data_IF_692171312065
#
_entry.id   IF_692171312065
#
_cell.length_a   1.000
_cell.length_b   1.000
_cell.length_c   1.000
_cell.angle_alpha   90.00
_cell.angle_beta   90.00
_cell.angle_gamma   90.00
#
_symmetry.space_group_name_H-M   'P 1'
#
loop_
_entity.id
_entity.type
_entity.pdbx_description
1 polymer ?
#
# COMPACT_ATOMS: atom_id res chain seq x y z
N UNK A 1 1.92 -5.07 -21.79
CA UNK A 1 2.04 -5.20 -20.22
C UNK A 1 1.23 -4.91 -19.27
N UNK A 2 0.41 -4.41 -19.72
CA UNK A 2 -0.78 -4.36 -18.54
C UNK A 2 -1.24 -5.38 -18.14
N UNK A 3 -1.52 -6.49 -19.38
CA UNK A 3 -2.62 -7.89 -18.87
C UNK A 3 -2.08 -8.70 -18.57
N UNK A 4 -0.40 -8.95 -18.58
CA UNK A 4 0.36 -9.87 -17.60
C UNK A 4 0.39 -9.49 -16.27
N UNK A 5 0.16 -8.27 -16.15
CA UNK A 5 0.34 -7.79 -14.20
C UNK A 5 -0.99 -7.53 -13.45
N UNK A 6 -2.23 -7.72 -13.79
CA UNK A 6 -3.49 -8.12 -13.13
C UNK A 6 -3.84 -9.01 -13.12
N UNK A 7 -4.41 -9.49 -12.27
CA UNK A 7 -5.42 -10.66 -12.32
C UNK A 7 -6.95 -10.34 -11.51
N UNK A 8 -7.71 -10.80 -11.48
CA UNK A 8 -8.76 -11.37 -10.77
C UNK A 8 -8.88 -11.56 -9.28
N UNK A 9 -9.96 -10.54 -8.33
CA UNK A 9 -9.74 -10.81 -6.90
C UNK A 9 -10.89 -9.96 -6.97
N UNK A 10 -11.37 -10.23 -5.24
CA UNK A 10 -11.99 -9.59 -4.49
C UNK A 10 -11.71 -9.84 -3.01
N UNK A 11 -12.14 -8.35 -2.76
CA UNK A 11 -11.64 -8.81 -0.97
C UNK A 11 -13.00 -8.04 -0.24
N UNK A 12 -12.87 -8.30 0.64
CA UNK A 12 -13.89 -8.16 1.92
C UNK A 12 -13.71 -7.62 3.21
N UNK A 13 -13.96 -6.84 3.96
CA UNK A 13 -13.33 -6.61 5.51
C UNK A 13 -14.75 -6.01 6.49
N UNK A 14 -14.47 -6.85 7.41
CA UNK A 14 -16.00 -6.06 8.35
C UNK A 14 -14.74 -5.39 9.25
N UNK A 15 -15.57 -4.18 9.56
CA UNK A 15 -14.87 -2.73 10.86
C UNK A 15 -16.13 -2.95 11.91
N UNK A 16 -15.53 -2.67 13.09
CA UNK A 16 -16.76 -2.47 13.85
C UNK A 16 -16.04 -0.99 14.96
N UNK A 17 -16.77 -0.32 15.08
CA UNK A 17 -16.39 0.65 16.18
C UNK A 17 -16.41 0.75 17.45
N UNK A 18 -16.03 1.52 18.07
CA UNK A 18 -16.10 1.14 19.65
C UNK A 18 -15.00 0.24 20.30
N UNK A 19 -15.16 0.22 21.69
CA UNK A 19 -13.74 -0.14 22.48
C UNK A 19 -14.28 -1.87 22.70
N UNK A 20 -14.91 -2.48 22.03
CA UNK A 20 -15.36 -3.49 21.92
C UNK A 20 -14.95 -4.68 20.94
N UNK A 21 -13.77 -4.47 20.10
CA UNK A 21 -12.88 -5.06 18.98
C UNK A 21 -11.87 -5.43 19.82
N UNK A 22 -11.63 -6.74 20.14
CA UNK A 22 -10.24 -7.14 19.99
C UNK A 22 -9.88 -7.58 18.77
N UNK A 23 -8.47 -7.21 18.29
CA UNK A 23 -7.85 -7.41 17.10
C UNK A 23 -7.26 -6.66 16.54
N UNK A 24 -6.82 -6.39 15.08
CA UNK A 24 -6.27 -5.44 14.75
C UNK A 24 -6.88 -4.23 14.41
N UNK A 25 -6.22 -2.90 14.92
CA UNK A 25 -7.29 -1.35 14.86
C UNK A 25 -6.99 -0.57 13.82
N UNK A 26 -7.37 0.31 13.26
CA UNK A 26 -7.47 1.20 12.59
C UNK A 26 -7.07 2.18 13.50
N UNK A 27 -5.68 2.81 13.88
CA UNK A 27 -5.14 3.69 14.56
C UNK A 27 -5.60 5.70 13.94
N UNK A 28 -4.86 5.89 12.56
CA UNK A 28 -5.04 6.87 12.20
C UNK A 28 -5.46 6.35 10.67
N UNK A 29 -5.68 7.70 9.76
CA UNK A 29 -5.05 7.24 8.27
C UNK A 29 -4.85 9.01 7.49
N UNK A 30 -4.20 8.59 6.32
CA UNK A 30 -3.98 9.85 5.65
C UNK A 30 -4.02 9.62 4.31
N UNK A 31 -4.87 10.58 3.51
CA UNK A 31 -4.83 10.72 2.05
C UNK A 31 -3.80 11.59 1.69
N UNK A 32 -3.13 11.47 0.54
CA UNK A 32 -1.90 12.55 0.32
C UNK A 32 -1.78 12.41 -1.24
N UNK A 33 -2.11 13.35 -2.13
CA UNK A 33 -1.85 13.12 -3.39
C UNK A 33 -0.49 14.28 -3.84
N UNK A 34 0.17 13.44 -4.90
CA UNK A 34 1.23 14.30 -5.12
C UNK A 34 1.31 14.98 -6.59
N UNK A 35 1.39 16.20 -6.49
CA UNK A 35 1.43 16.82 -7.66
C UNK A 35 1.98 16.44 -8.49
N UNK A 36 1.76 17.18 -9.52
CA UNK A 36 2.83 17.31 -11.13
C UNK A 36 2.60 15.43 -11.45
N UNK A 37 1.79 14.35 -10.39
CA UNK A 37 2.02 12.90 -11.31
C UNK A 37 1.38 12.06 -11.90
N UNK A 38 0.34 13.07 -12.63
CA UNK A 38 -1.25 12.66 -12.93
C UNK A 38 -1.11 11.40 -14.21
N UNK A 39 0.05 11.73 -14.84
CA UNK A 39 0.53 10.90 -15.90
C UNK A 39 1.19 9.49 -15.65
N UNK A 40 1.04 9.26 -14.51
CA UNK A 40 1.78 8.23 -13.71
C UNK A 40 1.33 6.95 -13.65
N UNK A 41 -0.09 7.59 -12.96
CA UNK A 41 -1.14 6.31 -12.80
C UNK A 41 -2.63 7.12 -12.96
N UNK A 42 -3.18 6.76 -13.80
CA UNK A 42 -4.81 7.09 -13.80
C UNK A 42 -5.77 6.38 -14.90
N UNK A 43 -6.54 6.86 -15.38
CA UNK A 43 -7.43 6.51 -16.63
C UNK A 43 -7.67 7.75 -17.35
N UNK A 44 -7.80 7.24 -18.93
CA UNK A 44 -8.03 7.73 -19.89
C UNK A 44 -9.25 7.34 -19.94
N UNK A 45 -10.64 8.13 -20.56
CA UNK A 45 -11.44 7.69 -21.00
C UNK A 45 -11.33 7.68 -22.63
N UNK A 46 -11.54 6.91 -23.40
CA UNK A 46 -11.99 7.00 -24.69
C UNK A 46 -12.80 5.89 -25.40
N UNK A 47 -13.31 6.24 -26.74
CA UNK A 47 -14.83 5.77 -27.18
C UNK A 47 -14.90 4.36 -26.80
N UNK A 48 -13.83 3.15 -26.51
CA UNK A 48 -14.41 2.66 -26.02
C UNK A 48 -14.04 1.83 -24.87
N UNK A 49 -14.28 2.77 -23.73
CA UNK A 49 -14.44 3.14 -22.18
C UNK A 49 -12.97 3.21 -21.70
N UNK A 50 -12.61 2.65 -20.54
CA UNK A 50 -11.44 3.43 -19.57
C UNK A 50 -10.19 2.44 -20.00
N UNK A 51 -9.29 3.50 -20.00
CA UNK A 51 -8.09 2.57 -20.32
C UNK A 51 -6.78 2.93 -19.07
N UNK A 52 -6.39 1.81 -18.51
CA UNK A 52 -4.94 2.49 -17.82
C UNK A 52 -4.36 2.67 -17.99
N UNK A 53 -3.91 4.33 -16.76
CA UNK A 53 -2.88 4.86 -17.60
C UNK A 53 -1.37 4.31 -16.65
N UNK A 54 -0.75 3.23 -16.50
CA UNK A 54 0.50 2.92 -15.38
C UNK A 54 1.82 2.84 -16.60
N UNK A 55 2.65 4.12 -16.17
CA UNK A 55 4.29 4.73 -16.76
C UNK A 55 5.13 3.90 -15.07
N UNK A 56 6.51 3.59 -16.40
CA UNK A 56 7.54 3.76 -15.60
C UNK A 56 7.86 5.27 -14.15
N UNK A 57 7.03 6.08 -14.90
CA UNK A 57 7.04 7.34 -13.56
C UNK A 57 6.59 7.20 -12.63
N UNK A 58 5.95 5.99 -12.58
CA UNK A 58 5.04 5.64 -10.79
C UNK A 58 6.08 5.55 -9.94
N UNK A 59 6.83 4.49 -10.08
CA UNK A 59 7.76 4.16 -9.34
C UNK A 59 8.72 5.27 -8.82
N UNK A 60 9.21 5.99 -9.74
CA UNK A 60 9.99 7.19 -9.74
C UNK A 60 9.28 8.42 -8.79
N UNK A 61 8.29 8.42 -9.05
CA UNK A 61 7.03 9.04 -7.76
C UNK A 61 7.15 8.96 -6.43
N UNK A 62 7.48 7.56 -6.19
CA UNK A 62 6.60 6.76 -5.15
C UNK A 62 8.46 6.87 -4.31
N UNK A 63 9.27 6.37 -4.88
CA UNK A 63 11.27 7.33 -4.61
C UNK A 63 11.12 8.39 -4.11
N UNK A 64 10.86 9.27 -4.73
CA UNK A 64 10.68 10.45 -4.24
C UNK A 64 9.90 11.47 -3.26
N UNK A 65 8.82 10.78 -2.91
CA UNK A 65 7.99 11.55 -2.39
C UNK A 65 6.97 10.70 -1.05
N UNK A 66 7.39 9.22 -1.08
CA UNK A 66 6.67 8.65 -0.39
C UNK A 66 7.56 8.53 0.69
N UNK A 67 8.98 8.47 1.75
CA UNK A 67 9.52 8.43 2.32
C UNK A 67 9.24 9.46 3.38
N UNK A 68 9.15 10.99 2.75
CA UNK A 68 8.81 12.27 3.40
C UNK A 68 7.02 12.49 3.93
N UNK A 69 5.99 11.89 3.36
CA UNK A 69 4.66 11.12 3.58
C UNK A 69 4.65 10.37 4.72
N UNK A 70 5.51 9.72 4.66
CA UNK A 70 5.22 8.39 5.80
C UNK A 70 5.78 8.92 7.02
N UNK A 71 7.31 9.61 6.79
CA UNK A 71 7.74 10.21 7.72
C UNK A 71 7.13 11.17 9.03
N UNK A 72 6.36 12.03 7.67
CA UNK A 72 5.36 13.21 8.40
C UNK A 72 3.99 12.39 9.13
N UNK A 73 3.64 11.36 8.38
CA UNK A 73 2.42 10.80 8.90
C UNK A 73 3.29 9.89 10.26
N UNK A 74 3.74 9.41 10.88
CA UNK A 74 4.29 8.82 11.67
C UNK A 74 4.64 9.40 13.08
N UNK A 75 5.26 10.52 12.44
CA UNK A 75 5.94 11.79 13.49
C UNK A 75 4.53 12.68 14.49
N UNK A 76 3.33 12.51 13.30
CA UNK A 76 2.31 13.13 14.34
C UNK A 76 2.09 12.06 15.44
N UNK A 77 2.13 10.70 15.05
CA UNK A 77 1.64 9.78 16.16
C UNK A 77 3.05 9.02 17.11
N UNK A 78 3.80 10.23 17.10
CA UNK A 78 5.49 10.09 18.04
C UNK A 78 5.82 8.85 17.55
N UNK A 79 5.93 8.20 16.24
CA UNK A 79 6.03 7.11 15.65
C UNK A 79 7.81 7.34 14.55
N UNK A 80 8.26 6.81 14.28
CA UNK A 80 9.06 6.04 13.14
C UNK A 80 9.10 5.12 12.19
N UNK A 81 9.62 5.01 11.05
CA UNK A 81 9.84 4.17 10.57
C UNK A 81 10.29 2.65 11.08
N UNK A 82 11.44 3.00 12.24
CA UNK A 82 12.27 1.80 12.67
C UNK A 82 11.05 0.93 13.71
N UNK A 83 9.72 1.83 13.92
CA UNK A 83 8.86 1.04 15.27
C UNK A 83 7.90 0.83 14.67
N UNK A 84 7.95 0.39 12.87
CA UNK A 84 6.71 -0.16 12.54
C UNK A 84 7.29 -1.47 12.01
N UNK A 85 6.67 -2.77 12.69
CA UNK A 85 6.67 -3.73 12.53
C UNK A 85 6.37 -4.84 11.54
N UNK A 86 4.95 -4.06 11.33
CA UNK A 86 4.72 -5.12 9.90
C UNK A 86 3.76 -4.15 8.83
N UNK A 87 4.29 -4.35 8.07
CA UNK A 87 3.93 -3.65 6.58
C UNK A 87 3.05 -4.34 5.66
N UNK A 88 2.27 -3.27 5.42
CA UNK A 88 1.12 -3.60 4.57
C UNK A 88 1.23 -2.59 3.07
N UNK A 89 2.22 -3.24 2.09
CA UNK A 89 2.13 -2.65 0.76
C UNK A 89 1.39 -2.77 -0.09
N UNK A 90 1.00 -1.90 -0.74
CA UNK A 90 0.28 -2.58 -2.11
C UNK A 90 0.77 -3.14 -3.89
N UNK A 91 1.11 -4.31 -3.78
CA UNK A 91 1.54 -4.91 -4.77
C UNK A 91 1.61 -4.52 -6.09
N UNK A 92 2.10 -2.92 -6.10
CA UNK A 92 1.49 -2.83 -8.01
C UNK A 92 1.90 -3.42 -8.87
N UNK A 93 3.12 -3.67 -8.38
CA UNK A 93 3.97 -4.29 -9.51
C UNK A 93 5.55 -4.36 -8.93
N UNK A 94 6.27 -5.26 -9.80
CA UNK A 94 7.52 -5.17 -9.16
C UNK A 94 8.39 -4.20 -8.67
N UNK A 95 8.87 -3.16 -9.40
CA UNK A 95 8.99 -2.18 -9.82
C UNK A 95 8.60 -1.26 -8.41
N UNK A 96 7.38 -0.98 -8.54
CA UNK A 96 6.38 -0.86 -7.12
C UNK A 96 6.98 -0.62 -5.67
N UNK A 97 7.31 -1.73 -5.55
CA UNK A 97 7.59 -3.01 -4.41
C UNK A 97 8.47 -2.09 -4.06
N UNK A 98 9.63 -2.23 -5.18
CA UNK A 98 11.18 -1.94 -5.00
C UNK A 98 11.16 -0.18 -4.50
N UNK A 99 10.30 0.34 -5.38
CA UNK A 99 10.44 1.92 -4.78
C UNK A 99 9.84 2.13 -3.30
N UNK A 100 9.04 1.48 -3.06
CA UNK A 100 8.13 1.58 -1.42
C UNK A 100 9.69 1.09 -0.99
N UNK A 101 10.20 -0.16 -0.88
CA UNK A 101 11.65 -0.22 -0.22
C UNK A 101 12.57 0.31 -0.35
N UNK A 102 13.25 0.73 -1.39
CA UNK A 102 14.26 2.16 -1.07
C UNK A 102 13.81 3.21 -0.44
N UNK A 103 12.62 3.45 -1.04
CA UNK A 103 12.12 5.26 -0.37
C UNK A 103 12.48 5.04 1.37
N UNK A 104 11.81 4.16 2.13
CA UNK A 104 11.45 3.68 3.28
C UNK A 104 13.00 3.19 4.06
N UNK A 105 14.14 2.43 3.11
CA UNK A 105 15.38 2.01 3.83
C UNK A 105 14.57 0.24 4.28
N UNK A 106 13.63 -0.09 3.85
CA UNK A 106 12.65 -1.25 4.22
C UNK A 106 13.90 -2.66 4.17
N UNK A 107 14.25 -3.86 4.92
CA UNK A 107 14.41 -5.13 4.95
C UNK A 107 13.54 -5.75 3.49
N UNK A 108 14.38 -6.78 2.91
CA UNK A 108 13.53 -7.62 2.11
C UNK A 108 12.20 -8.17 2.61
N UNK A 109 12.42 -8.55 4.13
CA UNK A 109 11.04 -9.23 4.32
C UNK A 109 9.83 -8.54 4.92
N UNK A 110 10.04 -6.99 4.81
CA UNK A 110 9.12 -6.42 5.12
C UNK A 110 8.33 -5.69 4.35
N UNK A 111 8.46 -6.20 2.72
CA UNK A 111 7.47 -6.33 1.44
C UNK A 111 7.47 -8.22 1.19
N UNK A 112 7.86 -8.58 1.78
CA UNK A 112 8.31 -10.70 1.33
C UNK A 112 6.73 -10.91 0.69
N UNK A 113 5.64 -10.32 2.12
CA UNK A 113 4.38 -10.40 1.70
C UNK A 113 3.52 -9.69 0.52
N UNK A 114 4.17 -8.63 0.46
CA UNK A 114 3.26 -8.21 -0.75
C UNK A 114 4.15 -8.40 -2.12
N UNK A 115 5.25 -9.08 -2.53
CA UNK A 115 5.74 -9.32 -3.47
C UNK A 115 5.26 -10.98 -3.63
N UNK A 116 4.83 -11.93 -2.90
CA UNK A 116 4.39 -13.15 -3.04
C UNK A 116 2.88 -13.18 -3.34
N UNK A 117 2.33 -12.07 -2.79
CA UNK A 117 0.83 -11.99 -2.87
C UNK A 117 1.01 -11.66 -4.58
N UNK A 118 1.57 -10.73 -5.19
CA UNK A 118 1.90 -10.25 -6.79
C UNK A 118 2.68 -11.70 -7.76
N UNK A 119 3.33 -12.49 -7.01
CA UNK A 119 3.53 -13.68 -7.83
C UNK A 119 2.38 -14.81 -7.62
N UNK A 120 1.69 -15.05 -6.68
CA UNK A 120 0.70 -15.85 -6.61
C UNK A 120 -0.26 -15.73 -7.42
N UNK A 121 -1.16 -14.05 -7.15
CA UNK A 121 -2.63 -13.87 -7.90
C UNK A 121 -2.18 -12.35 -8.80
N UNK A 122 -1.30 -11.80 -9.16
CA UNK A 122 -0.96 -10.97 -9.59
C UNK A 122 -1.46 -9.37 -8.81
N UNK A 123 -1.34 -8.41 -9.41
CA UNK A 123 -2.20 -7.26 -9.17
C UNK A 123 -3.77 -6.94 -9.22
N UNK A 124 -4.69 -7.07 -8.17
CA UNK A 124 -6.00 -7.12 -8.26
C UNK A 124 -6.48 -5.86 -7.79
N UNK A 125 -5.93 -4.74 -8.36
CA UNK A 125 -6.69 -3.44 -8.16
C UNK A 125 -6.59 -2.88 -6.69
N UNK A 126 -7.42 -2.31 -6.17
CA UNK A 126 -7.86 -2.21 -4.67
C UNK A 126 -7.31 -2.88 -4.19
N UNK A 127 -8.62 -4.30 -4.24
CA UNK A 127 -8.24 -5.83 -3.32
C UNK A 127 -7.13 -6.17 -3.10
N UNK A 128 -5.61 -5.80 -3.67
CA UNK A 128 -4.38 -6.89 -3.63
C UNK A 128 -3.95 -6.03 -2.23
N UNK A 129 -4.20 -4.90 -1.61
CA UNK A 129 -3.91 -4.26 -0.07
C UNK A 129 -4.41 -5.11 0.83
N UNK A 130 -5.93 -5.64 0.89
CA UNK A 130 -6.47 -6.55 1.42
C UNK A 130 -5.86 -7.95 1.78
N UNK A 131 -5.57 -8.57 0.53
CA UNK A 131 -4.67 -9.91 0.27
C UNK A 131 -3.62 -9.72 1.47
N UNK A 132 -2.77 -8.69 1.17
CA UNK A 132 -1.61 -9.07 1.71
C UNK A 132 -1.93 -8.62 3.37
N UNK A 133 -2.40 -7.56 3.64
CA UNK A 133 -3.24 -7.58 4.95
C UNK A 133 -4.02 -8.95 5.54
N UNK A 134 -4.73 -9.65 4.97
CA UNK A 134 -4.70 -10.92 5.23
C UNK A 134 -3.80 -11.93 5.69
N UNK A 135 -2.22 -11.89 4.79
CA UNK A 135 -1.57 -12.46 4.77
C UNK A 135 -0.44 -12.16 6.24
N UNK A 136 -0.51 -10.80 6.46
CA UNK A 136 -0.03 -10.38 7.20
C UNK A 136 -0.64 -10.07 8.95
N UNK A 137 -2.14 -10.46 8.63
CA UNK A 137 -2.38 -10.97 10.15
C UNK A 137 -2.21 -12.53 10.30
N UNK A 138 -2.36 -13.14 9.16
CA UNK A 138 -1.83 -15.09 9.44
C UNK A 138 -0.34 -14.66 10.05
N UNK A 139 0.13 -13.81 9.97
CA UNK A 139 1.96 -14.12 10.00
C UNK A 139 1.25 -14.04 11.75
N UNK A 140 1.10 -13.28 12.23
CA UNK A 140 0.65 -12.94 13.97
C UNK A 140 1.42 -11.61 13.88
N UNK A 141 1.82 -10.54 13.64
CA UNK A 141 2.66 -9.42 14.69
C UNK A 141 2.37 -9.53 15.74
N UNK A 142 2.90 -9.14 16.83
CA UNK A 142 3.11 -8.88 18.47
C UNK A 142 1.20 -8.31 18.85
N UNK A 143 1.27 -8.59 19.70
CA UNK A 143 0.02 -7.79 20.22
C UNK A 143 0.64 -6.08 21.20
N UNK A 144 -0.31 -5.38 20.14
CA UNK A 144 1.00 -3.85 20.75
C UNK A 144 1.33 -3.36 19.45
N UNK A 145 1.70 -3.96 18.48
CA UNK A 145 2.97 -3.45 17.46
C UNK A 145 2.21 -3.10 16.67
N UNK A 146 3.27 -2.08 16.17
CA UNK A 146 2.56 -0.55 14.97
C UNK A 146 2.51 -1.45 13.64
N UNK A 147 1.69 -1.02 12.75
CA UNK A 147 2.07 -1.22 11.12
C UNK A 147 1.43 0.00 10.47
N UNK A 148 2.51 0.00 9.25
CA UNK A 148 1.72 0.75 8.41
C UNK A 148 1.00 0.27 7.22
N UNK A 149 -0.31 0.60 6.64
CA UNK A 149 -0.65 -0.31 5.25
C UNK A 149 -0.55 1.11 4.25
N UNK A 150 0.42 0.84 3.20
CA UNK A 150 0.44 2.21 2.14
C UNK A 150 -0.45 1.35 0.88
N UNK A 151 -1.84 2.17 0.30
CA UNK A 151 -2.44 2.02 -0.71
C UNK A 151 -1.65 3.35 -2.14
N UNK A 152 -1.60 2.83 -3.39
CA UNK A 152 -1.38 3.78 -3.94
C UNK A 152 -2.33 3.76 -4.98
N UNK A 153 -2.69 5.09 -5.51
CA UNK A 153 -4.21 5.23 -6.22
C UNK A 153 -3.69 6.36 -7.79
N UNK A 154 -4.27 6.04 -8.61
CA UNK A 154 -4.45 7.60 -9.26
C UNK A 154 -4.33 8.91 -8.94
N UNK A 155 -3.43 9.52 -9.80
CA UNK A 155 -3.51 10.93 -9.24
C UNK A 155 -1.79 11.52 -8.91
N UNK A 156 -1.11 10.37 -8.61
CA UNK A 156 -0.90 10.02 -7.99
C UNK A 156 -1.13 10.13 -6.48
N UNK A 157 -2.00 9.22 -5.88
CA UNK A 157 -2.11 9.24 -4.40
C UNK A 157 -1.33 8.34 -3.36
N UNK A 158 -1.37 8.26 -2.74
CA UNK A 158 -0.82 7.55 -1.30
C UNK A 158 -1.64 7.50 -0.02
N UNK A 159 -2.38 6.64 0.29
CA UNK A 159 -3.25 6.01 1.60
C UNK A 159 -2.23 5.75 2.67
N UNK A 160 -2.52 6.09 3.50
CA UNK A 160 -1.51 5.67 4.64
C UNK A 160 -2.43 5.28 6.26
N UNK A 161 -2.27 4.16 6.07
CA UNK A 161 -3.54 3.54 7.62
C UNK A 161 -2.56 3.42 8.53
N UNK A 162 -2.47 4.37 9.70
CA UNK A 162 -1.78 3.44 10.56
C UNK A 162 -2.34 2.15 11.86
N UNK A 163 -1.90 0.79 11.93
CA UNK A 163 -2.32 0.00 12.62
C UNK A 163 -1.78 -0.71 13.52
N UNK A 164 -2.51 -0.89 14.43
CA UNK A 164 -2.41 -1.64 15.42
C UNK A 164 -2.25 -2.67 16.32
N UNK A 165 -1.82 -4.11 16.24
CA UNK A 165 -2.43 -5.18 16.70
C UNK A 165 -2.79 -5.33 18.07
#
# INVERSE_FOLDING_TARGET
MVSGLFGDGAAALVAAGGQAAEGLRVVASRSEVYPDSGDALGWRLGSDGFRIVLTSGLADVVERRLSSSVSSFLAGHGLTVEKITAWVCHPGGPKVIDAIQNSLKLPDSAVELSRRSLAEVGNLSSASVLHVLEKTIGAGPPPGSAGLMIGLGPGVSAELVLLQW
#
